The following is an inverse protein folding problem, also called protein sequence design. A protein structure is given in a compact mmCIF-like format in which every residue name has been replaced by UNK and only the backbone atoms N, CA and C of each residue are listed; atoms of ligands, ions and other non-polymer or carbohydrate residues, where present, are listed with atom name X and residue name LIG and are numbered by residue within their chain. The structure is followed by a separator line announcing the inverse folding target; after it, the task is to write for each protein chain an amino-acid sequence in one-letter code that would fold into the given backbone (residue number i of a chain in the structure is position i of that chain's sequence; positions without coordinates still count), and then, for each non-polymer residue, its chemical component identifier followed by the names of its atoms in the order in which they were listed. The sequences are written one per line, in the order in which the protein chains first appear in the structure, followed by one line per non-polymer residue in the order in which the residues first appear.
data_IF_936424879168
#
_entry.id   IF_936424879168
#
_cell.length_a   1.000
_cell.length_b   1.000
_cell.length_c   1.000
_cell.angle_alpha   90.00
_cell.angle_beta   90.00
_cell.angle_gamma   90.00
#
_symmetry.space_group_name_H-M   'P 1'
#
loop_
_entity.id
_entity.type
_entity.pdbx_description
1 polymer ?
#
# COMPACT_ATOMS: atom_id res chain seq x y z
N UNK A 1 11.35 3.25 -16.30
CA UNK A 1 10.65 3.37 -17.23
C UNK A 1 9.11 4.01 -16.38
N UNK A 2 8.16 4.51 -17.01
CA UNK A 2 6.91 5.17 -16.40
C UNK A 2 6.32 3.60 -15.84
N UNK A 3 5.96 3.10 -16.01
CA UNK A 3 5.32 1.69 -15.34
C UNK A 3 6.03 1.43 -14.16
N UNK A 4 7.52 0.86 -13.75
CA UNK A 4 8.10 1.31 -12.72
C UNK A 4 8.01 2.04 -11.91
N UNK A 5 7.93 3.65 -12.12
CA UNK A 5 8.06 4.77 -11.50
C UNK A 5 6.75 4.45 -10.71
N UNK A 6 5.30 4.19 -11.59
CA UNK A 6 3.72 4.03 -11.28
C UNK A 6 3.84 2.98 -9.98
N UNK A 7 4.50 1.53 -10.47
CA UNK A 7 4.54 0.90 -9.56
C UNK A 7 5.05 1.12 -7.89
N UNK A 8 6.31 1.88 -8.51
CA UNK A 8 6.93 2.32 -6.93
C UNK A 8 6.38 3.02 -6.44
N UNK A 9 5.57 4.47 -6.81
CA UNK A 9 4.57 5.24 -6.73
C UNK A 9 3.52 4.62 -5.62
N UNK A 10 2.98 3.81 -6.21
CA UNK A 10 2.05 2.92 -5.64
C UNK A 10 2.58 2.03 -4.10
N UNK A 11 3.64 1.47 -3.90
CA UNK A 11 4.32 0.96 -3.30
C UNK A 11 4.58 1.74 -2.21
N UNK A 12 5.32 3.08 -2.32
CA UNK A 12 5.66 3.87 -1.21
C UNK A 12 4.35 4.29 -0.70
N UNK A 13 2.82 4.50 -0.99
CA UNK A 13 1.96 5.13 -0.68
C UNK A 13 0.94 3.93 0.77
N UNK A 14 1.53 2.54 -0.04
CA UNK A 14 1.42 1.37 1.40
C UNK A 14 2.58 1.56 2.27
N UNK A 15 3.25 1.85 1.86
CA UNK A 15 4.93 1.79 2.64
C UNK A 15 4.62 2.95 3.64
N UNK A 16 4.26 3.94 3.92
CA UNK A 16 4.33 5.30 4.22
C UNK A 16 3.32 5.28 5.49
N UNK A 17 2.59 4.07 5.35
CA UNK A 17 1.24 4.03 6.78
C UNK A 17 0.86 5.46 6.90
N UNK A 18 0.83 6.04 5.69
CA UNK A 18 0.19 8.13 5.59
C UNK A 18 -1.15 7.49 6.38
N UNK A 19 -1.68 8.32 7.64
CA UNK A 19 -2.58 7.80 7.87
C UNK A 19 -4.17 8.28 7.25
N UNK A 20 -4.89 7.52 7.25
CA UNK A 20 -5.75 7.85 6.36
C UNK A 20 -6.02 7.55 4.84
N UNK A 21 -4.84 7.04 4.70
CA UNK A 21 -4.47 6.90 2.87
C UNK A 21 -5.64 6.26 2.34
N UNK A 22 -6.36 6.27 1.15
CA UNK A 22 -7.23 5.88 0.84
C UNK A 22 -7.62 5.67 -0.59
N UNK A 23 -7.33 4.08 -1.11
CA UNK A 23 -7.31 3.84 -2.55
C UNK A 23 -8.14 4.79 -3.38
N UNK A 24 -9.39 5.03 -2.71
CA UNK A 24 -10.29 6.11 -3.68
C UNK A 24 -9.65 7.29 -3.92
N UNK A 25 -8.88 7.69 -3.38
CA UNK A 25 -8.45 9.16 -3.68
C UNK A 25 -7.71 9.23 -5.69
N UNK A 26 -7.48 7.98 -5.72
CA UNK A 26 -7.03 7.58 -7.49
C UNK A 26 -7.90 7.48 -8.31
N UNK A 27 -9.51 7.33 -8.09
CA UNK A 27 -10.71 7.48 -8.89
C UNK A 27 -11.08 9.33 -8.75
N UNK A 28 -10.48 9.58 -7.77
CA UNK A 28 -10.91 11.22 -7.72
C UNK A 28 -9.74 11.77 -8.56
N UNK A 29 -8.93 11.87 -8.32
CA UNK A 29 -7.61 12.26 -9.55
C UNK A 29 -7.96 11.98 -11.12
N UNK A 30 -8.42 10.75 -10.97
CA UNK A 30 -8.69 10.73 -12.23
C UNK A 30 -9.84 11.44 -12.77
N UNK A 31 -10.86 11.44 -12.11
CA UNK A 31 -11.77 12.37 -12.41
C UNK A 31 -11.44 13.61 -12.97
N UNK A 32 -10.34 14.20 -12.00
CA UNK A 32 -9.97 15.68 -12.24
C UNK A 32 -9.46 15.69 -13.53
N UNK A 33 -8.44 15.05 -13.40
CA UNK A 33 -7.34 14.78 -15.02
C UNK A 33 -8.53 14.91 -16.35
N UNK A 34 -9.40 14.26 -16.15
CA UNK A 34 -10.50 13.86 -17.50
C UNK A 34 -11.06 14.74 -17.26
N UNK A 35 -11.54 15.52 -16.31
CA UNK A 35 -12.59 17.12 -16.44
C UNK A 35 -11.59 17.73 -17.26
N UNK A 36 -10.38 18.09 -16.65
CA UNK A 36 -9.48 19.23 -17.14
C UNK A 36 -9.25 18.85 -18.32
N UNK A 37 -9.37 17.54 -19.10
CA UNK A 37 -9.16 17.09 -20.23
C UNK A 37 -10.48 17.34 -21.07
N UNK A 38 -11.44 17.15 -20.76
CA UNK A 38 -12.52 17.35 -21.17
C UNK A 38 -12.78 18.97 -21.99
N UNK A 39 -12.08 19.56 -21.67
CA UNK A 39 -11.79 21.31 -22.04
C UNK A 39 -11.39 21.29 -23.26
N UNK A 40 -10.54 20.04 -23.87
CA UNK A 40 -9.81 20.09 -25.55
C UNK A 40 -11.00 19.74 -26.25
N UNK A 41 -11.10 20.06 -27.66
CA UNK A 41 -12.24 19.83 -28.78
C UNK A 41 -11.83 18.38 -29.32
N UNK A 42 -10.83 18.01 -28.60
CA UNK A 42 -10.21 17.10 -29.66
C UNK A 42 -9.94 15.62 -29.04
N UNK A 43 -10.68 14.72 -29.84
CA UNK A 43 -11.48 13.77 -29.01
C UNK A 43 -10.32 12.49 -28.58
N UNK A 44 -9.55 12.52 -30.24
CA UNK A 44 -8.18 11.56 -29.37
C UNK A 44 -7.50 11.89 -28.86
N UNK A 45 -7.08 13.14 -28.81
CA UNK A 45 -6.22 13.84 -26.94
C UNK A 45 -6.89 13.02 -26.02
N UNK A 46 -8.32 13.68 -25.96
CA UNK A 46 -9.29 13.03 -24.18
C UNK A 46 -9.00 11.46 -24.38
N UNK A 47 -9.15 10.56 -25.50
CA UNK A 47 -8.73 9.29 -25.66
C UNK A 47 -7.63 8.48 -24.62
N UNK A 48 -6.66 9.93 -25.19
CA UNK A 48 -4.60 9.49 -25.00
C UNK A 48 -4.81 9.69 -23.56
N UNK A 49 -5.49 10.64 -22.90
CA UNK A 49 -5.23 11.11 -21.76
C UNK A 49 -5.80 10.28 -20.50
N UNK A 50 -6.89 9.56 -20.93
CA UNK A 50 -7.36 8.84 -20.13
C UNK A 50 -7.32 7.39 -20.17
N UNK A 51 -6.78 6.98 -21.19
CA UNK A 51 -5.43 5.83 -21.13
C UNK A 51 -4.65 5.91 -20.14
N UNK A 52 -3.54 7.26 -20.45
CA UNK A 52 -2.61 7.25 -19.86
C UNK A 52 -3.00 6.97 -18.27
N UNK A 53 -4.01 8.02 -18.10
CA UNK A 53 -4.43 8.18 -16.32
C UNK A 53 -4.16 6.41 -15.59
N UNK A 54 -4.96 6.26 -16.51
CA UNK A 54 -5.94 4.32 -16.25
C UNK A 54 -4.75 3.42 -16.31
N UNK A 55 -3.66 3.90 -17.28
CA UNK A 55 -2.75 3.13 -16.90
C UNK A 55 -1.71 3.26 -15.67
N UNK A 56 -1.61 4.38 -15.99
CA UNK A 56 -0.31 5.31 -14.03
C UNK A 56 -1.39 4.27 -13.06
N UNK A 57 -2.83 4.42 -12.77
CA UNK A 57 -3.71 3.94 -11.67
C UNK A 57 -3.27 2.60 -11.53
N UNK A 58 -3.56 1.66 -12.75
CA UNK A 58 -3.57 0.23 -12.65
C UNK A 58 -2.57 0.11 -12.06
N UNK A 59 -0.61 0.58 -12.54
CA UNK A 59 0.66 -0.17 -11.55
C UNK A 59 0.69 0.46 -10.54
N UNK A 60 0.50 1.78 -10.40
CA UNK A 60 0.05 2.28 -8.38
C UNK A 60 -0.84 1.10 -7.78
N UNK A 61 -1.76 0.65 -8.41
CA UNK A 61 -3.14 -0.43 -7.53
C UNK A 61 -2.05 -1.26 -7.36
N UNK A 62 -1.25 -2.23 -8.45
CA UNK A 62 -0.60 -3.56 -8.10
C UNK A 62 0.26 -3.23 -6.87
N UNK A 63 1.20 -2.01 -7.38
CA UNK A 63 2.06 -1.50 -6.24
C UNK A 63 2.05 -1.38 -5.08
N UNK A 64 0.79 -0.85 -4.63
CA UNK A 64 0.27 -0.78 -3.09
C UNK A 64 -0.04 -2.23 -2.85
N UNK A 65 -1.03 -2.99 -3.55
CA UNK A 65 -1.75 -4.28 -2.75
C UNK A 65 -0.69 -4.94 -2.57
N UNK A 66 0.50 -5.28 -3.82
CA UNK A 66 1.72 -6.31 -3.25
C UNK A 66 2.54 -5.94 -2.18
N UNK A 67 2.59 -4.93 -2.18
CA UNK A 67 3.66 -3.80 -0.20
C UNK A 67 2.55 -3.89 0.62
N UNK A 68 1.05 -3.89 0.31
CA UNK A 68 0.26 -4.21 2.01
C UNK A 68 0.02 -5.47 2.15
N UNK A 69 0.34 -6.56 1.13
CA UNK A 69 0.43 -8.08 1.33
C UNK A 69 1.81 -8.63 1.86
N UNK A 70 2.58 -7.66 1.33
CA UNK A 70 4.34 -7.98 1.91
C UNK A 70 3.92 -7.48 3.68
N UNK A 71 3.57 -6.26 3.73
CA UNK A 71 3.83 -5.73 5.13
C UNK A 71 2.55 -6.45 6.39
N UNK A 72 1.52 -7.03 5.58
CA UNK A 72 0.53 -7.89 6.53
C UNK A 72 1.52 -9.25 6.83
N UNK A 73 2.07 -9.72 5.80
CA UNK A 73 2.95 -11.02 6.27
C UNK A 73 4.06 -10.91 6.81
N UNK A 74 4.73 -9.70 6.97
CA UNK A 74 5.66 -9.61 7.85
C UNK A 74 5.19 -9.41 9.23
N UNK A 75 3.76 -8.69 9.01
CA UNK A 75 3.61 -8.53 10.51
C UNK A 75 3.01 -10.07 11.40
N UNK A 76 2.65 -10.54 10.76
CA UNK A 76 2.42 -11.81 11.42
C UNK A 76 3.07 -13.12 11.62
N UNK A 77 4.39 -12.72 10.81
CA UNK A 77 5.53 -13.48 10.97
C UNK A 77 6.50 -12.84 12.14
N UNK A 78 6.15 -11.97 12.77
CA UNK A 78 6.95 -11.18 13.80
C UNK A 78 5.77 -11.76 15.26
N UNK A 79 4.79 -11.54 14.66
CA UNK A 79 3.93 -12.32 16.26
C UNK A 79 4.15 -13.62 16.24
N UNK A 80 3.80 -14.61 15.09
CA UNK A 80 4.45 -16.07 15.32
C UNK A 80 6.28 -16.40 15.72
N UNK A 81 7.25 -15.32 15.76
CA UNK A 81 8.33 -15.87 16.65
C UNK A 81 8.29 -15.12 17.57
N UNK A 82 7.53 -14.55 18.14
CA UNK A 82 7.30 -13.66 19.48
C UNK A 82 5.95 -14.91 20.71
N UNK A 83 5.50 -15.77 19.75
CA UNK A 83 4.83 -17.18 20.65
C UNK A 83 6.07 -17.89 20.84
N UNK A 84 7.42 -17.92 20.15
CA UNK A 84 8.16 -19.33 20.08
C UNK A 84 8.80 -18.90 21.11
N UNK A 85 9.61 -17.70 21.91
CA UNK A 85 10.14 -17.48 22.91
C UNK A 85 9.32 -17.63 24.00
N UNK A 86 9.95 -19.02 24.73
CA UNK A 86 9.37 -19.22 26.17
C UNK A 86 10.19 -18.17 27.07
N UNK A 87 8.91 -17.94 27.82
CA UNK A 87 8.87 -16.91 28.99
C UNK A 87 9.89 -17.51 29.93
N UNK A 88 11.32 -16.92 30.67
CA UNK A 88 12.38 -18.00 31.57
C UNK A 88 10.91 -18.20 32.97
N UNK A 89 11.23 -19.33 32.68
CA UNK A 89 10.65 -19.17 34.45
C UNK A 89 10.77 -18.68 35.58
N UNK A 90 9.83 -18.24 35.90
CA UNK A 90 10.23 -17.23 37.25
C UNK A 90 10.50 -18.06 38.17
N UNK A 91 11.41 -18.12 38.79
CA UNK A 91 11.55 -18.90 40.13
C UNK A 91 11.07 -18.47 41.39
N UNK A 92 9.78 -18.89 42.07
CA UNK A 92 9.39 -18.50 43.01
C UNK A 92 10.20 -18.51 44.32
N UNK A 93 10.37 -17.16 44.86
CA UNK A 93 11.71 -17.32 46.28
C UNK A 93 11.14 -18.02 47.32
N UNK A 94 9.78 -18.33 47.24
CA UNK A 94 8.69 -18.63 48.60
C UNK A 94 9.02 -20.41 49.21
N UNK A 95 9.84 -20.67 49.19
CA UNK A 95 9.92 -22.12 49.92
C UNK A 95 11.01 -21.96 50.90
N UNK A 96 10.78 -22.17 52.16
CA UNK A 96 11.87 -22.35 53.10
C UNK A 96 11.92 -23.56 53.47
N UNK A 97 13.08 -24.35 53.11
CA UNK A 97 13.46 -25.51 53.66
C UNK A 97 13.91 -25.72 55.11
N UNK A 98 13.11 -25.89 55.54
CA UNK A 98 13.38 -26.71 57.05
C UNK A 98 12.20 -25.66 58.06
#
# INVERSE_FOLDING_TARGET
MVVENAEQLGRRHAALNIENFRPEYWSIFTECIVENVAETNDKEIQIAWRQLVLTLIFYMKMGYERESLRMTRNAQNLMASRNLTPSPLNPNPDIPVL
#
